data_IF_264520086177
#
_entry.id   IF_264520086177
#
_cell.length_a   1.000
_cell.length_b   1.000
_cell.length_c   1.000
_cell.angle_alpha   90.00
_cell.angle_beta   90.00
_cell.angle_gamma   90.00
#
_symmetry.space_group_name_H-M   'P 1'
#
loop_
_entity.id
_entity.type
_entity.pdbx_description
1 polymer ?
#
# COMPACT_ATOMS: atom_id res chain seq x y z
N UNK A 1 -24.59 -41.86 45.58
CA UNK A 1 -23.42 -41.04 46.28
C UNK A 1 -22.59 -40.68 45.27
N UNK A 2 -22.44 -39.65 44.75
CA UNK A 2 -20.86 -39.62 44.08
C UNK A 2 -20.46 -39.32 42.51
N UNK A 3 -21.10 -37.89 42.25
CA UNK A 3 -20.66 -37.39 41.25
C UNK A 3 -19.68 -37.63 40.07
N UNK A 4 -19.77 -37.53 39.36
CA UNK A 4 -18.73 -37.49 38.15
C UNK A 4 -18.88 -36.38 37.30
N UNK A 5 -17.97 -35.10 37.46
CA UNK A 5 -17.87 -33.47 36.85
C UNK A 5 -17.71 -33.73 35.49
N UNK A 6 -18.25 -33.55 34.50
CA UNK A 6 -17.78 -33.37 33.07
C UNK A 6 -16.77 -32.06 32.92
N UNK A 7 -14.97 -32.35 33.36
CA UNK A 7 -14.41 -31.20 33.16
C UNK A 7 -14.52 -30.96 31.66
N UNK A 8 -15.26 -29.83 30.83
CA UNK A 8 -15.46 -29.61 29.45
C UNK A 8 -13.78 -28.57 29.70
N UNK A 9 -13.07 -28.50 28.95
CA UNK A 9 -11.82 -28.15 28.43
C UNK A 9 -12.03 -27.16 27.07
N UNK A 10 -12.87 -26.79 27.24
CA UNK A 10 -12.72 -25.45 26.09
C UNK A 10 -11.56 -25.22 25.80
N UNK A 11 -10.55 -24.92 25.07
CA UNK A 11 -9.61 -24.60 24.58
C UNK A 11 -10.34 -24.09 23.51
N UNK A 12 -10.08 -22.64 23.57
CA UNK A 12 -10.53 -21.46 22.68
C UNK A 12 -8.55 -21.36 22.00
N UNK A 13 -8.68 -21.82 21.70
CA UNK A 13 -7.11 -21.60 20.45
C UNK A 13 -7.58 -20.11 19.43
N UNK A 14 -7.27 -19.11 19.99
CA UNK A 14 -7.58 -17.59 19.48
C UNK A 14 -5.70 -17.54 18.66
N UNK A 15 -5.46 -18.66 17.44
CA UNK A 15 -4.91 -18.44 16.38
C UNK A 15 -4.97 -17.07 15.52
N UNK A 16 -4.97 -16.17 16.64
CA UNK A 16 -4.39 -14.23 15.65
C UNK A 16 -4.10 -15.02 14.33
N UNK A 17 -4.93 -14.71 12.94
CA UNK A 17 -4.32 -14.50 12.05
C UNK A 17 -3.50 -13.67 11.89
N UNK A 18 -2.27 -14.27 11.82
CA UNK A 18 -1.21 -13.50 11.31
C UNK A 18 -1.03 -13.86 9.75
N UNK A 19 -1.77 -12.75 9.08
CA UNK A 19 -1.89 -13.18 7.72
C UNK A 19 -0.52 -12.32 7.47
N UNK A 20 0.27 -13.14 7.35
CA UNK A 20 1.73 -12.75 6.53
C UNK A 20 1.50 -12.35 5.34
N UNK A 21 0.59 -11.02 5.28
CA UNK A 21 0.82 -10.46 3.99
C UNK A 21 1.94 -9.89 3.79
N UNK A 22 2.52 -10.80 2.69
CA UNK A 22 3.38 -9.64 1.75
C UNK A 22 3.09 -8.67 1.33
N UNK A 23 4.67 -7.40 1.47
CA UNK A 23 3.83 -6.14 1.25
C UNK A 23 3.72 -5.89 -0.22
N UNK A 24 1.98 -6.18 -0.03
CA UNK A 24 0.86 -5.89 -1.17
C UNK A 24 0.83 -4.77 -1.94
N UNK A 25 1.08 -4.99 -3.06
CA UNK A 25 1.30 -3.04 -3.81
C UNK A 25 -0.04 -2.84 -3.93
N UNK A 26 -0.72 -1.80 -4.11
CA UNK A 26 -2.11 -0.82 -3.87
C UNK A 26 -2.27 -0.98 -5.32
N UNK A 27 -3.89 -1.44 -5.81
CA UNK A 27 -4.27 -1.07 -7.09
C UNK A 27 -4.47 0.49 -7.10
N UNK A 28 -4.07 1.11 -8.16
CA UNK A 28 -4.50 2.17 -8.71
C UNK A 28 -5.68 2.75 -8.85
N UNK A 29 -6.09 3.74 -8.00
CA UNK A 29 -7.60 4.52 -8.89
C UNK A 29 -7.44 4.85 -10.06
N UNK A 30 -8.72 5.00 -10.33
CA UNK A 30 -9.48 5.37 -11.84
C UNK A 30 -9.28 6.54 -12.30
N UNK A 31 -8.80 7.60 -12.97
CA UNK A 31 -8.73 8.89 -12.46
C UNK A 31 -10.11 9.07 -13.79
N UNK A 32 -10.89 10.01 -13.41
CA UNK A 32 -12.27 10.17 -14.25
C UNK A 32 -11.79 11.55 -15.35
N UNK A 33 -12.22 11.45 -16.32
CA UNK A 33 -11.57 12.23 -17.98
C UNK A 33 -12.52 13.76 -17.37
N UNK A 34 -11.79 15.01 -17.21
CA UNK A 34 -12.21 15.91 -16.84
C UNK A 34 -13.18 17.13 -18.13
N UNK A 35 -13.19 16.31 -18.76
CA UNK A 35 -14.31 16.89 -20.04
C UNK A 35 -15.63 16.22 -20.08
N UNK A 36 -15.72 15.19 -19.63
CA UNK A 36 -16.96 14.38 -19.28
C UNK A 36 -17.71 14.25 -17.72
N UNK A 37 -16.56 14.60 -16.98
CA UNK A 37 -17.33 13.65 -15.69
C UNK A 37 -17.78 14.74 -14.83
N UNK A 38 -19.09 14.54 -13.81
CA UNK A 38 -19.49 15.32 -12.89
C UNK A 38 -18.50 15.88 -12.05
N UNK A 39 -19.11 17.14 -11.02
CA UNK A 39 -18.36 17.60 -10.02
C UNK A 39 -17.78 16.01 -9.16
N UNK A 40 -19.02 15.47 -8.80
CA UNK A 40 -19.27 14.15 -8.18
C UNK A 40 -18.09 13.11 -8.52
N UNK A 41 -17.79 13.20 -9.92
CA UNK A 41 -16.96 12.11 -10.14
C UNK A 41 -15.75 12.43 -9.91
N UNK A 42 -14.99 14.08 -10.07
CA UNK A 42 -14.27 14.37 -9.90
C UNK A 42 -13.26 14.55 -8.45
N UNK A 43 -14.75 14.56 -7.48
CA UNK A 43 -14.36 14.38 -5.74
C UNK A 43 -13.78 13.00 -5.49
N UNK A 44 -14.44 12.18 -6.19
CA UNK A 44 -14.28 10.66 -6.20
C UNK A 44 -13.14 10.15 -6.80
N UNK A 45 -12.92 10.93 -7.85
CA UNK A 45 -11.56 10.76 -8.19
C UNK A 45 -10.46 11.43 -7.45
N UNK A 46 -10.71 12.48 -6.50
CA UNK A 46 -9.73 13.09 -5.86
C UNK A 46 -9.29 12.32 -4.40
N UNK A 47 -10.34 11.77 -3.92
CA UNK A 47 -10.92 10.82 -2.79
C UNK A 47 -9.59 9.31 -3.28
N UNK A 48 -10.34 8.78 -4.52
CA UNK A 48 -8.94 7.97 -4.77
C UNK A 48 -7.93 7.83 -4.79
N UNK A 49 -7.16 9.21 -5.32
CA UNK A 49 -6.17 9.55 -5.73
C UNK A 49 -5.00 9.72 -4.10
N UNK A 50 -5.88 10.33 -2.92
CA UNK A 50 -5.49 10.69 -1.60
C UNK A 50 -5.05 8.74 -1.07
N UNK A 51 -6.27 8.26 -1.03
CA UNK A 51 -6.53 6.63 -0.73
C UNK A 51 -5.02 6.00 -1.58
N UNK A 52 -4.45 5.55 -2.73
CA UNK A 52 -4.08 5.55 -3.53
C UNK A 52 -2.16 5.51 -3.31
N UNK A 53 -1.88 6.70 -2.40
CA UNK A 53 -1.30 7.14 -2.15
C UNK A 53 -1.08 7.28 -0.44
N UNK A 54 -1.69 7.03 -0.11
CA UNK A 54 -1.54 6.81 1.54
C UNK A 54 -1.38 5.26 1.58
N UNK A 55 -1.87 4.28 0.83
CA UNK A 55 -1.55 2.98 0.85
C UNK A 55 -0.51 2.51 0.30
N UNK A 56 0.30 3.10 -1.19
CA UNK A 56 1.47 3.06 -1.35
C UNK A 56 2.34 3.54 -0.16
N UNK A 57 2.29 4.60 0.83
CA UNK A 57 3.29 4.68 2.01
C UNK A 57 3.36 3.70 2.94
N UNK A 58 1.97 2.93 3.02
CA UNK A 58 2.08 1.79 3.82
C UNK A 58 2.75 0.67 3.06
N UNK A 59 2.58 0.47 2.13
CA UNK A 59 3.59 -0.31 1.21
C UNK A 59 4.96 0.14 1.35
N UNK A 60 5.50 1.53 1.60
CA UNK A 60 6.56 1.55 1.69
C UNK A 60 7.25 1.54 2.31
N UNK A 61 6.68 1.90 3.99
CA UNK A 61 6.79 0.98 5.46
C UNK A 61 7.42 -0.01 5.33
N UNK A 62 6.28 -0.97 4.84
CA UNK A 62 6.43 -2.74 5.11
C UNK A 62 7.93 -3.17 4.07
N UNK A 63 7.82 -2.70 3.08
CA UNK A 63 9.13 -3.08 2.28
C UNK A 63 10.38 -2.64 2.84
N UNK A 64 10.10 -1.44 3.80
CA UNK A 64 11.12 -1.42 4.16
C UNK A 64 11.87 -1.78 5.66
N UNK A 65 10.64 -2.42 6.19
CA UNK A 65 10.66 -3.19 7.41
C UNK A 65 10.81 -4.56 7.30
N UNK A 66 10.32 -5.15 6.40
CA UNK A 66 11.02 -6.58 5.32
C UNK A 66 12.25 -6.74 5.16
N UNK A 67 12.83 -5.39 4.65
CA UNK A 67 14.42 -5.66 4.30
C UNK A 67 15.06 -5.64 5.63
N UNK A 68 14.79 -4.76 6.44
CA UNK A 68 15.46 -4.22 7.80
C UNK A 68 15.50 -5.58 8.45
N UNK A 69 14.87 -6.40 8.47
CA UNK A 69 14.21 -8.13 9.39
C UNK A 69 14.90 -9.15 8.55
N UNK A 70 15.44 -9.45 7.06
CA UNK A 70 15.87 -9.87 6.19
C UNK A 70 17.33 -9.74 6.94
N UNK A 71 18.08 -8.42 6.83
CA UNK A 71 19.57 -8.22 7.25
C UNK A 71 19.35 -8.72 8.30
N UNK A 72 18.62 -8.16 9.50
CA UNK A 72 18.45 -8.78 10.57
C UNK A 72 18.92 -10.03 10.59
N UNK A 73 18.48 -11.09 10.12
CA UNK A 73 18.86 -12.72 9.76
C UNK A 73 19.64 -12.96 9.41
N UNK A 74 20.73 -12.22 8.86
CA UNK A 74 21.98 -12.81 8.48
C UNK A 74 23.34 -12.32 8.71
N UNK A 75 23.84 -13.03 9.43
CA UNK A 75 25.34 -13.33 10.78
C UNK A 75 26.16 -12.70 9.79
N UNK A 76 26.74 -12.88 8.35
CA UNK A 76 27.63 -11.92 7.59
C UNK A 76 26.93 -12.07 6.24
N UNK A 77 27.45 -10.82 5.57
CA UNK A 77 26.76 -10.51 4.26
C UNK A 77 27.83 -9.38 3.61
N UNK A 78 28.21 -9.96 2.77
CA UNK A 78 29.52 -9.29 1.84
C UNK A 78 29.04 -7.81 1.15
N UNK A 79 29.97 -7.19 1.57
CA UNK A 79 29.63 -5.24 1.42
C UNK A 79 28.84 -5.30 -0.07
N UNK A 80 29.21 -6.45 -1.37
CA UNK A 80 28.48 -6.62 -2.29
C UNK A 80 27.45 -6.44 -2.33
N UNK A 81 27.00 -7.90 -1.84
CA UNK A 81 25.73 -8.11 -1.42
C UNK A 81 24.50 -7.24 -0.19
N UNK A 82 25.15 -6.35 -0.04
CA UNK A 82 24.47 -5.22 1.18
C UNK A 82 23.72 -4.18 0.19
N UNK A 83 25.09 -3.91 -0.87
CA UNK A 83 24.66 -2.72 -1.74
C UNK A 83 23.93 -3.36 -2.62
N UNK A 84 23.76 -4.45 -3.24
CA UNK A 84 23.31 -4.68 -4.58
C UNK A 84 21.52 -4.77 -3.59
N UNK A 85 21.36 -5.26 -2.21
CA UNK A 85 19.91 -5.30 -1.70
C UNK A 85 19.53 -3.56 -1.46
N UNK A 86 20.43 -2.78 -1.03
CA UNK A 86 19.92 -1.72 -1.10
C UNK A 86 19.24 -1.37 -2.53
N UNK A 87 20.29 -0.98 -3.62
CA UNK A 87 19.96 -0.59 -4.59
C UNK A 87 18.39 -0.88 -5.60
N UNK A 88 18.28 -2.25 -4.69
CA UNK A 88 16.87 -3.14 -5.40
C UNK A 88 15.85 -2.48 -4.52
N UNK A 89 16.11 -2.08 -3.33
CA UNK A 89 15.35 -1.45 -1.97
C UNK A 89 14.86 -0.09 -2.52
N UNK A 90 15.92 0.80 -2.86
CA UNK A 90 15.91 2.02 -3.27
C UNK A 90 14.97 2.26 -5.08
N UNK A 91 15.75 0.92 -5.92
CA UNK A 91 14.05 1.34 -7.43
C UNK A 91 13.32 0.75 -7.45
N UNK A 92 12.55 -0.16 -5.89
CA UNK A 92 11.37 -0.34 -5.58
C UNK A 92 10.51 0.71 -4.77
N UNK A 93 11.43 1.18 -3.50
CA UNK A 93 10.94 2.63 -3.50
C UNK A 93 10.85 3.68 -4.40
N UNK A 94 11.71 4.09 -5.45
CA UNK A 94 11.19 5.22 -6.22
C UNK A 94 10.80 4.64 -7.35
N UNK A 95 10.71 3.97 -7.48
CA UNK A 95 9.37 3.76 -8.48
C UNK A 95 8.02 3.51 -7.76
N UNK A 96 7.74 3.18 -6.58
CA UNK A 96 6.43 3.43 -6.15
C UNK A 96 6.08 5.08 -6.11
N UNK A 97 7.28 5.72 -5.82
CA UNK A 97 7.08 7.00 -5.39
C UNK A 97 6.48 7.98 -7.13
N UNK A 98 7.26 7.38 -7.81
CA UNK A 98 7.34 8.18 -9.25
C UNK A 98 5.32 7.70 -9.77
N UNK A 99 5.07 6.82 -9.00
CA UNK A 99 3.46 6.39 -9.32
C UNK A 99 2.89 7.44 -8.94
N UNK A 100 2.78 7.77 -7.56
CA UNK A 100 2.29 8.35 -7.13
C UNK A 100 2.00 9.83 -7.53
N UNK A 101 3.42 10.41 -8.21
CA UNK A 101 3.69 11.52 -8.29
C UNK A 101 3.03 11.31 -9.91
N UNK A 102 2.77 10.56 -10.66
CA UNK A 102 2.67 10.53 -12.22
C UNK A 102 0.90 9.99 -12.19
N UNK A 103 0.68 9.43 -10.91
CA UNK A 103 -1.25 9.73 -11.01
C UNK A 103 -1.48 10.96 -10.13
N UNK A 104 -1.05 11.13 -9.26
CA UNK A 104 -0.97 13.31 -8.79
C UNK A 104 -1.31 14.00 -9.96
N UNK A 105 -0.37 14.16 -11.25
CA UNK A 105 0.08 15.22 -11.96
C UNK A 105 -1.07 14.62 -13.31
N UNK A 106 -1.85 12.96 -13.41
CA UNK A 106 -2.56 13.19 -14.13
C UNK A 106 -4.06 13.27 -13.51
N UNK A 107 -3.97 13.48 -12.39
CA UNK A 107 -5.40 13.97 -11.89
C UNK A 107 -5.23 15.44 -11.54
N UNK A 108 -3.94 15.84 -11.63
CA UNK A 108 -4.27 17.55 -12.16
C UNK A 108 -4.95 17.87 -13.45
N UNK A 109 -4.26 17.25 -14.18
CA UNK A 109 -4.52 17.40 -15.83
C UNK A 109 -5.67 17.37 -16.13
N UNK A 110 -6.70 16.42 -15.22
CA UNK A 110 -8.17 16.48 -15.82
C UNK A 110 -8.53 17.31 -14.87
N UNK A 111 -8.67 17.60 -13.99
CA UNK A 111 -9.17 18.94 -13.20
C UNK A 111 -9.34 20.18 -13.91
N UNK A 112 -7.90 20.45 -14.17
CA UNK A 112 -7.85 21.49 -15.51
C UNK A 112 -8.93 21.46 -16.65
N UNK A 113 -9.00 19.94 -17.39
CA UNK A 113 -9.78 19.95 -18.23
C UNK A 113 -11.45 19.89 -17.77
N UNK A 114 -11.70 19.69 -16.57
CA UNK A 114 -13.26 19.84 -15.56
C UNK A 114 -13.10 21.07 -15.98
N UNK A 115 -12.01 22.46 -14.87
CA UNK A 115 -12.75 23.20 -14.81
C UNK A 115 -13.20 24.36 -16.49
N UNK A 116 -11.68 23.68 -17.10
CA UNK A 116 -11.98 25.10 -18.47
C UNK A 116 -13.70 24.38 -18.96
N UNK A 117 -13.94 23.00 -18.80
CA UNK A 117 -15.15 22.79 -19.51
C UNK A 117 -16.59 23.33 -18.69
N UNK A 118 -16.86 23.35 -17.12
CA UNK A 118 -17.64 24.20 -16.10
C UNK A 118 -17.75 25.45 -16.50
N UNK A 119 -16.19 26.59 -17.44
CA UNK A 119 -16.30 27.72 -17.59
C UNK A 119 -16.50 28.30 -19.67
N UNK A 120 -16.89 26.86 -20.13
CA UNK A 120 -17.30 26.86 -21.67
C UNK A 120 -18.66 27.37 -22.04
#
# INVERSE_FOLDING_TARGET
MKNLIKLICSISVLFGVQSALACDYPDRTKIPNGTTATKEDMLEGQRGVKEFVAAIEVYLECIVDEEKMARAAIEVISAEDEQQREDLLNKKYNAAVDEMERLAAQFNVEVQAYKAKENS
#
